data_IF_686193945479
#
_entry.id   IF_686193945479
#
_cell.length_a   1.000
_cell.length_b   1.000
_cell.length_c   1.000
_cell.angle_alpha   90.00
_cell.angle_beta   90.00
_cell.angle_gamma   90.00
#
_symmetry.space_group_name_H-M   'P 1'
#
loop_
_entity.id
_entity.type
_entity.pdbx_description
1 polymer ?
#
# COMPACT_ATOMS: atom_id res chain seq x y z
N UNK A 1 -6.05 47.51 -45.91
CA UNK A 1 -5.00 47.49 -44.64
C UNK A 1 -5.37 48.41 -43.38
N UNK A 2 -6.35 47.65 -43.08
CA UNK A 2 -6.34 48.17 -41.61
C UNK A 2 -6.30 48.07 -40.57
N UNK A 3 -5.24 47.16 -40.73
CA UNK A 3 -4.09 46.18 -39.79
C UNK A 3 -2.68 47.21 -39.12
N UNK A 4 -2.55 48.70 -39.82
CA UNK A 4 -1.50 49.83 -39.29
C UNK A 4 -1.95 50.71 -38.73
N UNK A 5 -2.67 51.26 -38.35
CA UNK A 5 -3.48 52.27 -37.67
C UNK A 5 -3.49 52.35 -36.21
N UNK A 6 -3.86 50.94 -35.86
CA UNK A 6 -4.14 50.31 -34.49
C UNK A 6 -2.78 50.65 -33.26
N UNK A 7 -1.45 50.53 -34.22
CA UNK A 7 -0.22 50.29 -33.46
C UNK A 7 0.54 52.15 -33.57
N UNK A 8 -0.29 52.98 -33.50
CA UNK A 8 0.10 54.31 -33.70
C UNK A 8 -0.26 54.87 -32.25
N UNK A 9 -1.51 54.65 -31.28
CA UNK A 9 -2.01 55.11 -30.74
C UNK A 9 -1.97 54.14 -29.16
N UNK A 10 -0.60 54.68 -28.22
CA UNK A 10 -0.88 53.58 -27.36
C UNK A 10 -1.87 53.22 -26.33
N UNK A 11 -3.07 54.19 -26.49
CA UNK A 11 -4.45 54.01 -25.78
C UNK A 11 -5.41 52.80 -26.28
N UNK A 12 -5.48 53.33 -27.77
CA UNK A 12 -5.98 51.55 -28.54
C UNK A 12 -4.98 50.36 -28.82
N UNK A 13 -3.92 50.59 -28.41
CA UNK A 13 -3.30 49.02 -28.12
C UNK A 13 -3.24 48.56 -27.27
N UNK A 14 -3.45 49.66 -25.98
CA UNK A 14 -4.26 48.78 -24.15
C UNK A 14 -5.34 48.51 -24.61
N UNK A 15 -6.01 48.82 -25.17
CA UNK A 15 -7.77 48.46 -25.15
C UNK A 15 -7.33 47.20 -26.33
N UNK A 16 -6.99 47.29 -26.93
CA UNK A 16 -7.02 45.82 -27.49
C UNK A 16 -6.67 44.51 -27.27
N UNK A 17 -5.29 44.88 -26.51
CA UNK A 17 -4.58 43.99 -25.80
C UNK A 17 -5.09 43.32 -24.40
N UNK A 18 -6.28 44.47 -23.57
CA UNK A 18 -7.14 44.17 -22.63
C UNK A 18 -8.82 42.70 -23.46
N UNK A 19 -8.46 43.56 -24.71
CA UNK A 19 -9.72 42.18 -25.29
C UNK A 19 -9.07 41.05 -25.22
N UNK A 20 -7.96 40.70 -26.12
CA UNK A 20 -6.99 39.64 -26.13
C UNK A 20 -7.13 38.94 -25.42
N UNK A 21 -6.61 39.56 -24.19
CA UNK A 21 -5.97 39.17 -22.67
C UNK A 21 -7.41 38.62 -21.98
N UNK A 22 -8.21 39.26 -21.79
CA UNK A 22 -9.57 38.56 -21.34
C UNK A 22 -10.48 37.28 -21.81
N UNK A 23 -10.14 37.31 -23.08
CA UNK A 23 -11.00 35.89 -23.45
C UNK A 23 -9.73 34.30 -23.48
N UNK A 24 -8.65 35.12 -23.95
CA UNK A 24 -7.19 33.72 -23.78
C UNK A 24 -7.42 33.53 -22.37
N UNK A 25 -7.24 34.13 -21.04
CA UNK A 25 -7.49 33.72 -20.11
C UNK A 25 -8.24 32.83 -19.28
N UNK A 26 -9.33 33.39 -20.42
CA UNK A 26 -10.83 32.71 -19.74
C UNK A 26 -10.59 30.73 -19.81
N UNK A 27 -10.47 31.01 -21.51
CA UNK A 27 -10.24 29.93 -21.75
C UNK A 27 -8.76 28.69 -21.18
N UNK A 28 -8.09 29.39 -21.26
CA UNK A 28 -6.55 28.99 -20.09
C UNK A 28 -7.56 28.78 -18.83
N UNK A 29 -7.90 29.05 -18.09
CA UNK A 29 -8.97 28.78 -16.90
C UNK A 29 -9.73 27.86 -17.07
N UNK A 30 -10.57 27.93 -17.71
CA UNK A 30 -11.15 26.64 -18.34
C UNK A 30 -10.56 25.33 -18.70
N UNK A 31 -9.67 25.55 -19.81
CA UNK A 31 -8.49 23.99 -19.82
C UNK A 31 -7.73 23.94 -18.54
N UNK A 32 -7.37 24.28 -17.72
CA UNK A 32 -6.81 23.82 -16.50
C UNK A 32 -7.53 23.66 -15.24
N UNK A 33 -9.06 23.96 -15.53
CA UNK A 33 -10.04 23.20 -14.70
C UNK A 33 -10.53 21.89 -14.90
N UNK A 34 -10.68 21.84 -16.31
CA UNK A 34 -10.94 20.29 -17.55
C UNK A 34 -9.74 19.55 -17.07
N UNK A 35 -8.41 20.01 -16.93
CA UNK A 35 -7.14 18.74 -16.75
C UNK A 35 -7.47 18.39 -15.55
N UNK A 36 -7.41 19.60 -14.63
CA UNK A 36 -7.21 19.08 -12.95
C UNK A 36 -8.71 18.21 -13.01
N UNK A 37 -10.00 18.14 -13.27
CA UNK A 37 -11.12 17.58 -13.27
C UNK A 37 -10.47 16.09 -13.79
N UNK A 38 -10.04 16.32 -15.10
CA UNK A 38 -9.72 14.31 -15.63
C UNK A 38 -8.40 13.85 -14.40
N UNK A 39 -7.26 14.73 -14.73
CA UNK A 39 -6.12 13.91 -13.85
C UNK A 39 -6.65 13.79 -12.18
N UNK A 40 -7.81 14.02 -11.71
CA UNK A 40 -8.32 13.96 -10.27
C UNK A 40 -8.81 11.96 -10.64
N UNK A 41 -9.91 12.20 -11.76
CA UNK A 41 -10.83 10.60 -12.08
C UNK A 41 -9.64 9.93 -12.50
N UNK A 42 -8.63 10.26 -13.25
CA UNK A 42 -8.02 9.23 -13.56
C UNK A 42 -7.09 9.10 -11.95
N UNK A 43 -6.88 9.67 -11.59
CA UNK A 43 -6.32 9.61 -9.88
C UNK A 43 -6.84 8.45 -8.77
N UNK A 44 -8.19 8.94 -9.01
CA UNK A 44 -9.26 8.16 -8.27
C UNK A 44 -9.13 6.56 -8.67
N UNK A 45 -9.27 6.74 -10.14
CA UNK A 45 -9.05 5.41 -11.06
C UNK A 45 -8.20 4.60 -10.64
N UNK A 46 -6.82 5.09 -10.45
CA UNK A 46 -5.61 4.20 -10.10
C UNK A 46 -5.40 3.54 -9.27
N UNK A 47 -6.44 4.50 -7.93
CA UNK A 47 -6.64 4.24 -6.43
C UNK A 47 -7.30 2.94 -6.20
N UNK A 48 -8.71 2.70 -6.91
CA UNK A 48 -9.47 1.79 -6.79
C UNK A 48 -8.91 0.34 -7.21
N UNK A 49 -8.08 0.95 -8.82
CA UNK A 49 -7.53 -0.65 -9.12
C UNK A 49 -6.26 -1.05 -8.41
N UNK A 50 -5.66 -0.11 -7.79
CA UNK A 50 -4.35 -0.12 -6.57
C UNK A 50 -4.91 -1.11 -5.46
N UNK A 51 -5.93 -0.57 -5.17
CA UNK A 51 -6.45 -1.37 -3.97
C UNK A 51 -7.12 -2.65 -4.15
N UNK A 52 -7.88 -2.62 -5.21
CA UNK A 52 -8.31 -4.21 -5.60
C UNK A 52 -7.54 -4.96 -6.11
N UNK A 53 -6.02 -4.36 -6.91
CA UNK A 53 -5.12 -5.54 -7.18
C UNK A 53 -4.07 -6.07 -6.47
N UNK A 54 -2.88 -4.71 -5.42
CA UNK A 54 -2.88 -4.99 -4.52
C UNK A 54 -3.05 -5.06 -3.04
N UNK A 55 -3.43 -3.78 -2.63
CA UNK A 55 -4.39 -4.36 -1.23
C UNK A 55 -5.08 -5.22 -0.72
N UNK A 56 -6.20 -5.50 -1.52
CA UNK A 56 -6.85 -6.58 -1.15
C UNK A 56 -6.41 -7.92 -0.72
N UNK A 57 -5.89 -8.41 -2.13
CA UNK A 57 -4.81 -9.35 -1.91
C UNK A 57 -3.84 -9.85 -0.78
N UNK A 58 -2.79 -8.56 -0.98
CA UNK A 58 -1.81 -8.95 -0.19
C UNK A 58 -2.36 -8.58 1.63
N UNK A 59 -3.45 -7.77 1.78
CA UNK A 59 -4.30 -7.79 3.62
C UNK A 59 -4.91 -9.29 3.65
N UNK A 60 -5.16 -9.89 2.54
CA UNK A 60 -5.83 -11.30 2.69
C UNK A 60 -4.76 -12.40 3.13
N UNK A 61 -3.37 -12.10 2.30
CA UNK A 61 -2.20 -13.01 2.35
C UNK A 61 -2.04 -13.12 3.77
N UNK A 62 -1.76 -12.15 4.21
CA UNK A 62 -1.04 -11.40 5.56
C UNK A 62 -1.58 -12.00 6.79
N UNK A 63 -3.47 -12.09 6.04
CA UNK A 63 -4.42 -12.74 7.49
C UNK A 63 -4.12 -13.94 7.58
N UNK A 64 -3.96 -14.57 6.34
CA UNK A 64 -3.86 -16.42 6.22
C UNK A 64 -2.70 -16.58 7.07
N UNK A 65 -1.76 -15.57 6.91
CA UNK A 65 -0.48 -15.90 8.15
C UNK A 65 -0.84 -15.60 9.68
N UNK A 66 -1.12 -14.49 9.76
CA UNK A 66 -1.31 -13.62 11.10
C UNK A 66 -2.35 -14.23 12.40
N UNK A 67 -3.75 -14.75 11.42
CA UNK A 67 -4.59 -15.05 12.04
C UNK A 67 -4.67 -16.20 12.81
N UNK A 68 -3.93 -17.46 12.33
CA UNK A 68 -3.43 -19.04 12.70
C UNK A 68 -2.98 -19.11 13.83
N UNK A 69 -1.62 -18.13 13.77
CA UNK A 69 -0.28 -17.84 14.66
C UNK A 69 -1.47 -18.43 16.26
N UNK A 70 -2.28 -17.85 16.96
CA UNK A 70 -2.23 -18.20 18.06
C UNK A 70 -2.75 -19.76 18.37
N UNK A 71 -3.42 -19.86 17.53
CA UNK A 71 -3.64 -21.41 17.75
C UNK A 71 -3.08 -22.47 17.54
N UNK A 72 -1.89 -22.18 16.50
CA UNK A 72 -0.64 -23.11 16.20
C UNK A 72 -0.41 -22.64 17.39
N UNK A 73 0.42 -21.75 18.11
CA UNK A 73 0.97 -21.82 19.44
C UNK A 73 0.05 -22.88 20.61
N UNK A 74 -1.00 -22.43 20.89
CA UNK A 74 -1.39 -23.22 21.69
C UNK A 74 -1.89 -24.59 21.45
N UNK A 75 -2.01 -24.57 20.35
CA UNK A 75 -1.52 -26.23 19.86
C UNK A 75 -0.15 -27.05 20.48
N UNK A 76 1.14 -26.50 19.91
CA UNK A 76 2.44 -26.54 20.54
C UNK A 76 1.96 -26.39 21.76
N UNK A 77 1.84 -25.81 22.63
CA UNK A 77 1.79 -25.89 24.03
C UNK A 77 1.75 -26.82 25.06
N UNK A 78 0.95 -27.72 24.24
CA UNK A 78 0.42 -29.33 24.92
C UNK A 78 2.03 -29.49 25.48
N UNK A 79 2.20 -29.84 24.32
CA UNK A 79 3.87 -30.56 24.64
C UNK A 79 4.45 -30.25 23.36
N UNK A 80 5.98 -29.28 23.80
CA UNK A 80 6.82 -28.48 22.80
C UNK A 80 7.83 -29.44 21.82
N UNK A 81 7.69 -30.86 22.54
CA UNK A 81 8.66 -32.17 21.91
C UNK A 81 7.76 -32.89 21.50
N UNK A 82 6.66 -32.72 21.07
CA UNK A 82 5.54 -34.05 20.44
C UNK A 82 5.54 -34.08 19.12
N UNK A 83 6.50 -34.79 17.95
CA UNK A 83 6.76 -34.67 16.89
C UNK A 83 5.66 -34.42 15.86
N UNK A 84 5.05 -34.70 16.29
CA UNK A 84 3.43 -34.40 15.49
C UNK A 84 2.73 -32.89 15.90
N UNK A 85 3.12 -32.59 16.53
CA UNK A 85 2.81 -30.80 17.05
C UNK A 85 4.44 -30.40 16.86
N UNK A 86 5.05 -30.54 16.31
CA UNK A 86 6.02 -29.91 15.48
C UNK A 86 5.89 -30.25 14.14
N UNK A 87 5.75 -30.97 13.79
CA UNK A 87 5.43 -31.28 12.24
C UNK A 87 3.79 -30.22 12.09
N UNK A 88 2.79 -30.48 12.44
CA UNK A 88 2.05 -29.31 12.20
C UNK A 88 2.26 -27.57 12.44
N UNK A 89 3.08 -27.81 12.85
CA UNK A 89 3.72 -26.19 13.42
C UNK A 89 4.50 -25.81 12.20
N UNK A 90 5.35 -26.84 11.72
CA UNK A 90 6.79 -26.43 10.41
C UNK A 90 5.19 -26.71 9.22
N UNK A 91 4.45 -27.47 8.79
CA UNK A 91 3.12 -27.36 7.82
C UNK A 91 3.10 -25.78 7.73
N UNK A 92 2.62 -25.49 9.26
CA UNK A 92 2.33 -23.91 9.35
C UNK A 92 3.35 -22.98 8.74
N UNK A 93 4.06 -22.86 9.21
CA UNK A 93 5.29 -21.83 9.10
C UNK A 93 5.53 -22.09 7.21
N UNK A 94 5.97 -23.21 6.95
CA UNK A 94 5.88 -23.49 4.98
C UNK A 94 4.58 -22.84 4.63
N UNK A 95 3.69 -23.22 4.73
CA UNK A 95 2.00 -22.78 4.40
C UNK A 95 2.48 -20.82 4.59
N UNK A 96 2.94 -20.47 5.56
CA UNK A 96 3.14 -19.16 5.83
C UNK A 96 3.92 -18.08 4.73
N UNK A 97 5.05 -18.80 4.64
CA UNK A 97 6.08 -17.98 3.42
C UNK A 97 6.24 -18.57 2.39
N UNK A 98 4.86 -19.63 1.96
CA UNK A 98 3.93 -19.40 0.56
C UNK A 98 2.91 -17.80 0.54
N UNK A 99 2.41 -18.19 1.45
CA UNK A 99 1.56 -16.80 1.43
C UNK A 99 2.34 -15.37 1.87
N UNK A 100 3.30 -15.37 2.51
CA UNK A 100 4.01 -14.00 2.50
C UNK A 100 4.91 -13.72 0.67
N UNK A 101 5.17 -14.66 0.47
CA UNK A 101 5.77 -14.89 -1.22
C UNK A 101 4.85 -14.11 -2.17
N UNK A 102 3.41 -14.63 -2.17
CA UNK A 102 2.60 -14.07 -2.65
C UNK A 102 2.24 -12.62 -2.18
N UNK A 103 2.39 -12.30 -0.89
CA UNK A 103 2.13 -11.28 -0.92
C UNK A 103 3.24 -9.80 -1.57
N UNK A 104 4.35 -10.62 -1.77
CA UNK A 104 5.65 -9.36 -2.08
C UNK A 104 5.13 -9.60 -3.60
N UNK A 105 4.61 -10.42 -4.20
CA UNK A 105 4.18 -10.61 -5.26
C UNK A 105 3.13 -9.55 -5.43
N UNK A 106 2.22 -9.61 -5.11
CA UNK A 106 1.09 -8.05 -5.35
C UNK A 106 1.38 -6.90 -5.32
N UNK A 107 2.16 -6.83 -4.09
CA UNK A 107 2.68 -5.22 -3.53
C UNK A 107 3.54 -5.24 -4.80
N UNK A 108 4.57 -5.90 -5.37
CA UNK A 108 5.34 -5.35 -6.74
C UNK A 108 4.57 -5.62 -7.76
N UNK A 109 3.23 -5.96 -8.14
CA UNK A 109 2.67 -6.15 -9.12
C UNK A 109 2.13 -4.72 -10.02
N UNK A 110 2.27 -4.00 -9.31
CA UNK A 110 1.99 -2.25 -9.72
C UNK A 110 2.03 -0.98 -9.08
N UNK A 111 2.84 0.05 -9.77
CA UNK A 111 3.40 1.21 -8.61
C UNK A 111 2.59 2.03 -7.74
N UNK A 112 3.09 1.96 -6.59
CA UNK A 112 1.92 2.37 -5.93
C UNK A 112 1.92 4.35 -5.86
N UNK A 113 0.37 4.31 -5.79
CA UNK A 113 -0.16 5.63 -6.18
C UNK A 113 0.27 6.45 -4.91
N UNK A 114 0.74 7.74 -5.25
CA UNK A 114 1.00 8.88 -4.70
C UNK A 114 0.34 9.03 -3.22
N UNK A 115 -0.66 8.83 -3.58
CA UNK A 115 -1.95 9.36 -2.72
C UNK A 115 -2.19 8.28 -1.43
N UNK A 116 -1.40 6.79 -1.57
CA UNK A 116 -1.49 5.83 -1.22
C UNK A 116 -0.07 5.57 -0.53
N UNK A 117 0.73 6.19 -0.70
CA UNK A 117 2.23 5.83 -0.05
C UNK A 117 2.50 5.53 1.19
N UNK A 118 1.37 6.05 2.35
CA UNK A 118 1.31 5.52 3.29
C UNK A 118 1.13 4.04 3.89
N UNK A 119 -0.43 3.77 3.28
CA UNK A 119 -1.00 2.67 2.99
C UNK A 119 0.59 1.40 2.33
N UNK A 120 0.83 1.35 1.41
CA UNK A 120 2.08 0.98 0.61
C UNK A 120 3.40 0.75 1.65
N UNK A 121 3.53 1.66 2.24
CA UNK A 121 4.63 2.02 3.38
C UNK A 121 4.30 0.80 4.56
N UNK A 122 3.07 1.08 5.28
CA UNK A 122 2.61 0.12 6.23
C UNK A 122 2.68 -1.63 5.81
N UNK A 123 1.99 -1.86 4.33
CA UNK A 123 2.08 -3.07 4.22
C UNK A 123 3.62 -3.05 3.94
N UNK A 124 4.62 -2.90 3.58
CA UNK A 124 5.79 -3.17 2.96
C UNK A 124 6.86 -3.52 4.55
N UNK A 125 6.27 -2.58 5.35
CA UNK A 125 7.26 -3.07 6.67
C UNK A 125 6.59 -4.26 7.82
N UNK A 126 5.27 -4.20 7.48
CA UNK A 126 4.12 -5.47 7.62
C UNK A 126 4.72 -7.20 7.16
N UNK A 127 5.04 -6.68 5.99
CA UNK A 127 5.40 -8.08 5.04
C UNK A 127 7.20 -8.75 5.38
N UNK A 128 7.99 -7.22 5.82
CA UNK A 128 9.29 -7.60 6.26
C UNK A 128 9.05 -7.87 7.92
N UNK A 129 8.38 -7.62 8.78
CA UNK A 129 8.16 -8.07 10.37
C UNK A 129 7.43 -9.31 10.17
N UNK A 130 6.48 -9.71 9.03
CA UNK A 130 5.92 -11.38 9.00
C UNK A 130 7.21 -12.18 8.76
N UNK A 131 7.84 -11.62 7.91
CA UNK A 131 9.13 -12.77 7.22
C UNK A 131 10.38 -12.85 8.65
N UNK A 132 10.44 -11.74 9.09
CA UNK A 132 11.39 -12.07 10.05
C UNK A 132 11.36 -13.26 11.00
N UNK A 133 9.51 -12.93 11.64
CA UNK A 133 9.25 -13.55 12.75
C UNK A 133 8.78 -14.79 11.87
N UNK A 134 8.66 -15.51 10.65
CA UNK A 134 8.40 -16.75 10.37
C UNK A 134 9.87 -17.32 10.31
N UNK A 135 10.84 -16.61 10.06
CA UNK A 135 12.76 -17.20 10.36
C UNK A 135 12.79 -17.45 11.71
N UNK A 136 12.91 -16.66 12.49
CA UNK A 136 12.34 -16.73 14.37
C UNK A 136 11.35 -18.01 14.69
N UNK A 137 9.81 -18.35 14.23
CA UNK A 137 9.56 -19.79 14.71
C UNK A 137 10.14 -20.89 14.12
N UNK A 138 10.46 -20.68 12.72
CA UNK A 138 11.26 -21.90 12.32
C UNK A 138 12.27 -22.04 13.14
N UNK A 139 13.36 -21.48 13.13
CA UNK A 139 14.67 -21.23 14.23
C UNK A 139 14.30 -22.38 15.65
N UNK A 140 13.22 -21.80 16.00
CA UNK A 140 12.78 -22.20 17.18
C UNK A 140 12.11 -23.91 17.13
N UNK A 141 11.93 -24.29 15.85
CA UNK A 141 11.72 -25.64 15.49
C UNK A 141 13.10 -26.90 15.50
N UNK A 142 14.09 -26.17 15.32
CA UNK A 142 15.30 -26.36 15.01
C UNK A 142 16.19 -26.75 16.08
N UNK A 143 15.73 -26.20 17.26
CA UNK A 143 16.63 -25.67 18.63
C UNK A 143 15.62 -25.88 20.15
N UNK A 144 14.75 -25.28 19.66
CA UNK A 144 13.67 -25.64 20.59
C UNK A 144 14.38 -24.19 21.94
N UNK A 145 14.57 -23.25 21.63
CA UNK A 145 15.24 -21.78 22.42
C UNK A 145 13.93 -21.07 22.28
N UNK A 146 13.23 -20.89 23.31
CA UNK A 146 11.71 -20.09 23.55
C UNK A 146 12.28 -18.71 23.51
N UNK A 147 13.61 -18.02 22.43
CA UNK A 147 13.40 -17.35 22.49
C UNK A 147 13.44 -16.52 21.10
N UNK A 148 13.46 -17.50 20.16
CA UNK A 148 12.91 -17.47 18.76
C UNK A 148 11.53 -17.46 18.89
N UNK A 149 11.01 -18.20 19.78
CA UNK A 149 9.20 -18.69 19.92
C UNK A 149 8.72 -17.40 20.52
N UNK A 150 9.47 -16.44 21.37
CA UNK A 150 8.56 -15.16 21.76
C UNK A 150 9.05 -14.02 20.69
N UNK A 151 9.94 -14.22 19.89
CA UNK A 151 10.90 -13.09 19.01
C UNK A 151 9.81 -13.48 17.93
N UNK A 152 9.40 -14.45 17.61
CA UNK A 152 8.64 -14.42 16.38
C UNK A 152 7.08 -14.07 16.49
N UNK A 153 6.70 -14.39 17.66
CA UNK A 153 5.30 -13.84 18.76
C UNK A 153 5.55 -12.38 18.35
N UNK A 154 6.24 -11.61 18.82
CA UNK A 154 6.00 -9.98 19.23
C UNK A 154 6.43 -9.56 17.29
N UNK A 155 7.05 -10.33 16.73
CA UNK A 155 7.21 -10.01 15.50
C UNK A 155 5.88 -9.95 14.49
N UNK A 156 5.22 -11.12 14.74
CA UNK A 156 3.23 -10.92 14.59
C UNK A 156 2.85 -10.27 14.92
N UNK A 157 3.09 -9.88 16.23
CA UNK A 157 2.32 -8.78 17.31
C UNK A 157 2.36 -7.52 16.38
N UNK A 158 3.71 -6.59 15.69
CA UNK A 158 3.74 -5.67 15.37
C UNK A 158 3.23 -5.82 13.77
N UNK A 159 3.40 -6.66 12.98
CA UNK A 159 3.08 -6.83 11.81
C UNK A 159 1.46 -6.48 12.08
N UNK A 160 0.63 -7.32 12.85
CA UNK A 160 -0.60 -7.06 13.25
C UNK A 160 -0.96 -5.68 13.07
N UNK A 161 -0.46 -4.95 14.14
CA UNK A 161 -0.33 -3.71 14.19
C UNK A 161 -0.36 -2.54 13.04
N UNK A 162 0.35 -2.60 12.12
CA UNK A 162 1.57 -2.15 11.13
C UNK A 162 0.03 -2.58 10.08
N UNK A 163 -0.74 -3.87 9.98
CA UNK A 163 -1.76 -4.47 9.22
C UNK A 163 -3.16 -3.42 9.39
N UNK A 164 -3.51 -3.49 10.18
CA UNK A 164 -4.46 -2.58 11.21
C UNK A 164 -4.21 -0.69 10.93
N UNK A 165 -3.17 -0.12 10.74
CA UNK A 165 -3.31 1.25 10.61
C UNK A 165 -3.00 1.34 9.03
N UNK A 166 -2.40 0.09 8.06
CA UNK A 166 -2.74 0.65 6.75
C UNK A 166 -4.38 0.55 6.80
N UNK A 167 -5.07 -0.44 7.20
CA UNK A 167 -6.63 -0.57 6.87
C UNK A 167 -7.30 0.40 7.34
N UNK A 168 -6.91 1.25 8.72
CA UNK A 168 -7.31 2.79 9.02
C UNK A 168 -7.11 3.77 8.58
N UNK A 169 -5.57 4.02 7.76
CA UNK A 169 -5.51 4.56 6.74
C UNK A 169 -6.54 4.73 5.62
N UNK A 170 -6.85 3.99 4.95
CA UNK A 170 -7.78 3.93 3.72
C UNK A 170 -9.11 3.62 4.10
N UNK A 171 -9.50 3.40 4.98
CA UNK A 171 -10.72 3.98 5.93
C UNK A 171 -11.23 5.57 5.81
N UNK A 172 -9.94 6.37 5.96
CA UNK A 172 -9.67 7.56 5.78
C UNK A 172 -9.78 8.31 4.87
N UNK A 173 -9.49 7.48 3.80
CA UNK A 173 -9.39 8.48 2.18
C UNK A 173 -10.41 7.74 1.49
#
# INVERSE_FOLDING_TARGET
NAAYEILGDPQQREFYDRQLSGDSQQQAAQNARRYQQQTGREADAQMEQWVKQVYKPVNRMLNSILKPLKKEIDCLSADPFDDELIEDFQSYIESSREFLKKAQDFLRSMPNPSNLAGVAAHLYYCIHRVGDGIEELHSFTLNYDDRHLHTGQELFRIAAKLRREAQEELKVR
#
